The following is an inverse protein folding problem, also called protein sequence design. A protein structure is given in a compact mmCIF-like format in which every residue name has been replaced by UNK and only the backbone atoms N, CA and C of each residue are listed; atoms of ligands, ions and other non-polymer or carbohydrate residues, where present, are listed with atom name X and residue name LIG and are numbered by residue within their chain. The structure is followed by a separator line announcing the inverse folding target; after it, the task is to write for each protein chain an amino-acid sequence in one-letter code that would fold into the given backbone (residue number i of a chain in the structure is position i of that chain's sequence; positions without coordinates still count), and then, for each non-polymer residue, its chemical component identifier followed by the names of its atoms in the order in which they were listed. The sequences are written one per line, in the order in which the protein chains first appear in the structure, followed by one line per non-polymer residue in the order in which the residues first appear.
data_IF_346113619437
#
_entry.id   IF_346113619437
#
_cell.length_a   1.000
_cell.length_b   1.000
_cell.length_c   1.000
_cell.angle_alpha   90.00
_cell.angle_beta   90.00
_cell.angle_gamma   90.00
#
_symmetry.space_group_name_H-M   'P 1'
#
loop_
_entity.id
_entity.type
_entity.pdbx_description
1 polymer ?
#
# COMPACT_ATOMS: atom_id res chain seq x y z
N UNK A 1 20.92 20.68 21.16
CA UNK A 1 20.65 19.38 21.52
C UNK A 1 19.53 18.71 19.95
N UNK A 2 20.41 18.23 19.35
CA UNK A 2 19.29 17.64 18.14
C UNK A 2 18.48 16.64 18.60
N UNK A 3 16.96 16.33 18.41
CA UNK A 3 16.13 15.42 18.75
C UNK A 3 16.35 13.76 17.95
N UNK A 4 17.38 13.46 18.49
CA UNK A 4 16.94 11.55 17.79
C UNK A 4 16.17 11.31 17.64
N UNK A 5 14.68 12.01 18.03
CA UNK A 5 13.39 11.35 17.69
C UNK A 5 13.03 11.96 15.97
N UNK A 6 13.24 12.23 15.54
CA UNK A 6 13.35 12.46 14.26
C UNK A 6 13.90 12.03 13.28
N UNK A 7 14.61 11.29 13.21
CA UNK A 7 15.39 10.63 12.01
C UNK A 7 14.82 9.17 12.40
N UNK A 8 14.02 8.77 13.48
CA UNK A 8 13.75 7.30 13.75
C UNK A 8 12.33 7.21 13.06
N UNK A 9 11.64 7.82 13.20
CA UNK A 9 10.22 8.33 12.03
C UNK A 9 10.63 7.82 10.56
N UNK A 10 11.59 8.59 9.96
CA UNK A 10 11.78 8.79 8.46
C UNK A 10 12.41 7.37 8.50
N UNK A 11 13.23 6.66 9.22
CA UNK A 11 13.34 5.52 8.94
C UNK A 11 12.62 4.57 8.87
N UNK A 12 11.38 4.34 9.73
CA UNK A 12 10.50 3.77 9.64
C UNK A 12 9.59 3.56 8.40
N UNK A 13 8.90 5.28 8.28
CA UNK A 13 8.44 5.21 7.30
C UNK A 13 8.83 4.93 5.87
N UNK A 14 10.05 4.68 5.52
CA UNK A 14 10.82 4.37 4.66
C UNK A 14 10.78 2.95 3.88
N UNK A 15 10.61 1.60 5.13
CA UNK A 15 9.58 0.39 5.00
C UNK A 15 8.21 0.54 3.91
N UNK A 16 7.98 1.13 4.48
CA UNK A 16 6.08 1.20 3.99
C UNK A 16 6.20 1.00 2.58
N UNK A 17 6.87 2.12 2.11
CA UNK A 17 7.14 3.56 1.04
C UNK A 17 7.89 2.28 0.14
N UNK A 18 9.16 1.63 0.55
CA UNK A 18 9.37 0.53 -0.07
C UNK A 18 8.52 -0.84 -0.58
N UNK A 19 8.08 -1.00 0.03
CA UNK A 19 6.87 -2.16 0.09
C UNK A 19 5.70 -1.91 -1.30
N UNK A 20 5.14 -0.53 -0.41
CA UNK A 20 4.81 -0.03 -1.57
C UNK A 20 5.22 0.30 -3.33
N UNK A 21 6.44 0.24 -3.28
CA UNK A 21 6.93 1.20 -4.32
C UNK A 21 7.30 -0.55 -4.70
N UNK A 22 7.85 -1.62 -4.25
CA UNK A 22 8.24 -2.73 -4.78
C UNK A 22 6.77 -3.46 -5.31
N UNK A 23 5.79 -3.44 -4.80
CA UNK A 23 4.35 -4.11 -5.34
C UNK A 23 3.92 -3.56 -6.65
N UNK A 24 4.21 -2.04 -6.88
CA UNK A 24 3.71 -1.33 -7.78
C UNK A 24 5.10 -1.83 -9.01
N UNK A 25 6.54 -1.42 -8.72
CA UNK A 25 7.18 -2.00 -9.75
C UNK A 25 7.20 -3.08 -10.34
N UNK A 26 6.35 -4.55 -9.78
CA UNK A 26 6.32 -5.89 -9.87
C UNK A 26 4.79 -5.37 -10.70
N UNK A 27 4.30 -4.94 -10.24
CA UNK A 27 2.93 -4.69 -11.40
C UNK A 27 3.05 -3.76 -12.70
N UNK A 28 3.78 -2.82 -12.88
CA UNK A 28 4.60 -2.48 -13.96
C UNK A 28 5.01 -3.31 -14.48
N UNK A 29 5.87 -4.46 -14.29
CA UNK A 29 6.91 -5.67 -14.94
C UNK A 29 5.66 -6.42 -15.36
N UNK A 30 4.47 -6.67 -15.39
CA UNK A 30 3.36 -7.53 -15.61
C UNK A 30 2.56 -7.48 -16.32
N UNK A 31 1.98 -5.28 -16.72
CA UNK A 31 1.01 -5.22 -17.09
C UNK A 31 1.28 -3.16 -17.29
N UNK A 32 0.43 -3.16 -17.82
CA UNK A 32 0.75 -1.30 -18.18
C UNK A 32 -0.37 -1.21 -17.36
N UNK A 33 -0.54 0.33 -16.39
CA UNK A 33 -1.49 1.12 -15.83
C UNK A 33 -2.00 1.81 -17.44
N UNK A 34 -3.10 1.70 -16.99
CA UNK A 34 -3.86 2.96 -17.28
C UNK A 34 -4.11 4.40 -16.38
N UNK A 35 -3.10 5.05 -16.26
CA UNK A 35 -2.79 6.57 -15.56
C UNK A 35 -3.88 7.42 -15.48
N UNK A 36 -5.04 7.26 -16.05
CA UNK A 36 -6.16 7.75 -15.79
C UNK A 36 -6.95 7.49 -15.06
N UNK A 37 -7.71 5.57 -15.01
CA UNK A 37 -8.88 5.12 -14.48
C UNK A 37 -7.90 4.27 -13.79
N UNK A 38 -6.50 3.43 -13.25
CA UNK A 38 -6.53 2.93 -12.97
C UNK A 38 -5.82 3.53 -11.37
N UNK A 39 -6.95 3.24 -10.11
CA UNK A 39 -6.24 3.40 -8.69
C UNK A 39 -5.71 2.39 -8.00
N UNK A 40 -4.64 3.01 -6.88
CA UNK A 40 -4.13 1.97 -5.32
C UNK A 40 -5.15 2.16 -4.78
N UNK A 41 -5.99 1.48 -4.11
CA UNK A 41 -6.57 1.49 -2.66
C UNK A 41 -5.20 0.39 -1.43
N UNK A 42 -5.34 1.82 -0.97
CA UNK A 42 -4.25 1.11 0.39
C UNK A 42 -4.64 1.22 1.74
N UNK A 43 -4.43 0.28 2.54
CA UNK A 43 -5.21 0.24 4.07
C UNK A 43 -4.05 -0.25 5.17
N UNK A 44 -4.14 -0.09 6.16
CA UNK A 44 -3.53 -0.05 7.48
C UNK A 44 -4.05 -0.62 8.62
N UNK A 45 -4.25 -1.93 9.18
CA UNK A 45 -5.01 -2.16 10.54
C UNK A 45 -4.31 -3.07 11.43
N UNK A 46 -4.37 -2.69 12.71
CA UNK A 46 -3.48 -3.58 14.00
C UNK A 46 -4.52 -4.88 13.60
N UNK A 47 -3.47 -5.99 14.20
CA UNK A 47 -3.87 -7.49 14.17
C UNK A 47 -3.87 -7.60 15.72
N UNK A 48 -2.52 -6.86 16.64
CA UNK A 48 -2.73 -7.43 17.93
C UNK A 48 -2.06 -5.75 18.05
N UNK A 49 -1.31 -6.08 19.44
CA UNK A 49 -0.43 -4.73 19.94
C UNK A 49 1.08 -4.07 19.12
N UNK A 50 1.27 -5.63 18.69
CA UNK A 50 2.75 -5.47 18.16
C UNK A 50 2.70 -6.25 16.80
N UNK A 51 1.84 -6.38 16.16
CA UNK A 51 1.62 -6.24 14.94
C UNK A 51 0.13 -5.90 13.82
N UNK A 52 0.68 -5.45 12.86
CA UNK A 52 -0.46 -4.84 11.98
C UNK A 52 -0.53 -5.60 10.17
N UNK A 53 -1.66 -5.18 9.69
CA UNK A 53 -1.39 -5.48 8.20
C UNK A 53 -1.15 -4.32 7.25
N UNK A 54 -0.99 -4.24 5.93
CA UNK A 54 -0.92 -3.15 5.26
C UNK A 54 -1.40 -4.21 3.91
N UNK A 55 -2.47 -3.55 3.51
CA UNK A 55 -3.21 -4.10 2.20
C UNK A 55 -2.85 -2.85 1.26
N UNK A 56 -2.63 -3.47 -0.47
CA UNK A 56 -2.71 -2.60 -1.39
C UNK A 56 -3.30 -3.40 -2.17
N UNK A 57 -4.28 -2.86 -3.07
CA UNK A 57 -5.19 -3.41 -4.11
C UNK A 57 -4.83 -2.23 -5.58
N UNK A 58 -5.09 -2.90 -6.58
CA UNK A 58 -4.88 -2.16 -7.59
C UNK A 58 -6.36 -2.25 -8.03
N UNK A 59 -6.97 -1.33 -8.69
CA UNK A 59 -7.94 -1.15 -8.90
C UNK A 59 -8.28 -0.21 -9.89
N UNK A 60 -10.15 -0.13 -10.36
CA UNK A 60 -10.16 0.65 -11.51
C UNK A 60 -11.02 1.53 -10.70
N UNK A 61 -11.33 3.28 -11.28
CA UNK A 61 -12.34 4.42 -11.41
C UNK A 61 -13.42 3.75 -11.32
N UNK A 62 -13.52 2.72 -12.22
CA UNK A 62 -15.05 2.44 -13.10
C UNK A 62 -15.85 1.13 -12.07
N UNK A 63 -15.11 0.46 -10.69
CA UNK A 63 -15.42 -0.54 -10.06
C UNK A 63 -15.38 0.11 -8.49
N UNK A 64 -14.84 1.56 -8.52
CA UNK A 64 -15.21 1.98 -6.86
C UNK A 64 -16.72 2.26 -6.32
N UNK A 65 -17.70 1.37 -6.74
CA UNK A 65 -18.78 1.90 -6.68
C UNK A 65 -18.83 1.86 -5.13
N UNK A 66 -19.81 2.50 -4.74
CA UNK A 66 -20.07 3.22 -3.37
C UNK A 66 -18.81 3.71 -2.48
N UNK A 67 -18.03 3.67 -2.88
CA UNK A 67 -16.80 4.40 -2.13
C UNK A 67 -16.72 5.67 -2.11
N UNK A 68 -16.95 6.00 -0.82
CA UNK A 68 -16.95 7.28 -0.26
C UNK A 68 -15.39 7.74 -0.06
N UNK A 69 -14.95 8.83 -0.35
CA UNK A 69 -13.25 9.11 0.31
C UNK A 69 -13.27 11.04 0.15
N UNK A 70 -12.32 10.91 0.98
CA UNK A 70 -12.04 12.46 1.15
C UNK A 70 -10.65 13.20 0.56
N UNK A 71 -9.50 12.34 0.70
CA UNK A 71 -8.55 12.36 0.46
C UNK A 71 -7.75 12.12 -0.59
N UNK A 72 -7.10 12.63 -1.59
CA UNK A 72 -6.50 11.60 -2.84
C UNK A 72 -5.26 12.00 -2.61
N UNK A 73 -4.25 11.29 -2.92
CA UNK A 73 -2.75 10.82 -2.83
C UNK A 73 -2.20 10.57 -4.45
N UNK A 74 -0.76 10.80 -4.76
CA UNK A 74 -0.36 9.98 -5.42
C UNK A 74 1.28 9.56 -5.30
N UNK A 75 1.74 8.38 -6.21
CA UNK A 75 2.61 8.03 -6.47
C UNK A 75 3.30 7.31 -7.29
N UNK A 76 4.39 7.94 -7.78
CA UNK A 76 4.90 7.61 -9.84
C UNK A 76 3.72 7.95 -10.79
N UNK A 77 2.95 9.26 -10.52
CA UNK A 77 1.71 9.48 -11.22
C UNK A 77 0.25 8.29 -11.26
N UNK A 78 0.66 7.47 -9.76
CA UNK A 78 -0.64 6.46 -10.20
C UNK A 78 -1.42 7.42 -8.94
N UNK A 79 -2.61 7.69 -9.22
CA UNK A 79 -3.44 8.09 -7.81
C UNK A 79 -3.38 7.25 -6.35
N UNK A 80 -3.61 7.37 -5.48
CA UNK A 80 -3.86 6.43 -4.36
C UNK A 80 -5.17 6.72 -3.52
N UNK A 81 -6.33 6.05 -2.97
CA UNK A 81 -6.84 6.38 -1.98
C UNK A 81 -6.54 5.68 -0.73
N UNK A 82 -6.51 6.13 0.51
CA UNK A 82 -6.14 5.81 2.06
C UNK A 82 -7.35 5.21 2.63
N UNK A 83 -8.02 4.30 3.09
CA UNK A 83 -8.38 3.74 3.85
C UNK A 83 -8.52 4.13 5.30
N UNK A 84 -8.82 5.21 5.51
CA UNK A 84 -8.67 6.04 6.85
C UNK A 84 -9.26 5.86 8.14
N UNK A 85 -9.97 4.81 7.92
CA UNK A 85 -10.81 4.59 8.69
C UNK A 85 -10.61 3.18 9.73
N UNK A 86 -9.38 3.17 9.33
CA UNK A 86 -8.47 1.66 9.97
C UNK A 86 -7.42 2.44 10.49
N UNK A 87 -7.04 1.90 12.20
CA UNK A 87 -6.57 1.81 12.76
C UNK A 87 -5.34 2.56 12.91
N UNK A 88 -4.60 1.91 11.84
CA UNK A 88 -3.18 2.33 11.31
C UNK A 88 -2.64 3.38 9.74
N UNK A 89 -3.94 3.79 9.11
CA UNK A 89 -3.63 4.69 8.30
C UNK A 89 -3.08 5.59 8.36
N UNK A 90 -3.11 6.50 9.58
CA UNK A 90 -2.21 6.98 9.44
C UNK A 90 -0.99 7.34 9.64
N UNK A 91 -0.16 6.40 9.51
CA UNK A 91 1.29 5.81 9.08
C UNK A 91 1.21 5.94 7.39
N UNK A 92 0.33 6.13 6.77
CA UNK A 92 0.26 5.95 5.09
C UNK A 92 0.26 7.33 4.45
N UNK A 93 -0.14 8.16 5.61
CA UNK A 93 -0.66 10.10 5.27
C UNK A 93 0.97 10.70 4.42
N UNK A 94 1.90 10.24 4.89
CA UNK A 94 3.29 10.79 4.96
C UNK A 94 4.24 10.01 3.58
N UNK A 95 3.86 8.99 3.50
CA UNK A 95 4.07 8.41 2.02
C UNK A 95 4.00 8.50 1.00
N UNK A 96 2.93 9.36 0.69
CA UNK A 96 2.03 9.45 -1.17
C UNK A 96 2.66 11.68 -0.92
N UNK A 97 2.33 11.85 -2.05
CA UNK A 97 1.91 13.01 -1.92
C UNK A 97 0.64 13.24 -2.18
N UNK A 98 0.19 14.18 -1.06
CA UNK A 98 -1.49 14.60 -1.08
C UNK A 98 -1.33 15.53 -2.39
N UNK A 99 -2.53 14.94 -3.15
CA UNK A 99 -3.09 15.66 -4.57
C UNK A 99 -4.43 16.64 -4.40
N UNK A 100 -4.81 17.47 -5.24
CA UNK A 100 -6.11 18.09 -5.00
C UNK A 100 -7.13 16.94 -4.96
N UNK A 101 -8.38 16.98 -4.44
CA UNK A 101 -9.51 15.96 -5.01
C UNK A 101 -9.82 15.99 -6.40
N UNK A 102 -10.08 14.62 -6.40
CA UNK A 102 -11.03 14.29 -7.60
C UNK A 102 -11.77 13.02 -7.78
N UNK A 103 -13.05 13.14 -8.18
CA UNK A 103 -13.51 11.72 -7.66
C UNK A 103 -13.96 10.89 -9.00
N UNK A 104 -12.73 9.68 -8.70
CA UNK A 104 -12.51 8.60 -9.10
C UNK A 104 -13.37 7.89 -9.42
N UNK A 105 -15.00 7.81 -8.48
CA UNK A 105 -15.78 7.03 -8.73
C UNK A 105 -16.44 7.52 -9.93
N UNK A 106 -15.72 6.45 -11.00
CA UNK A 106 -16.27 6.19 -12.49
C UNK A 106 -17.41 5.59 -12.33
N UNK A 107 -18.00 4.35 -11.50
CA UNK A 107 -18.58 3.32 -11.22
C UNK A 107 -20.18 3.75 -11.66
N UNK A 108 -20.95 3.38 -12.98
CA UNK A 108 -21.91 2.78 -12.80
C UNK A 108 -22.84 2.06 -11.83
N UNK A 109 -22.57 0.63 -12.20
CA UNK A 109 -23.22 -0.28 -11.32
C UNK A 109 -22.27 -0.79 -10.49
N UNK A 110 -23.19 -1.94 -9.53
CA UNK A 110 -22.24 -2.34 -8.32
C UNK A 110 -21.33 -3.30 -9.21
N UNK A 111 -20.22 -3.93 -9.02
CA UNK A 111 -19.28 -5.21 -9.64
C UNK A 111 -18.80 -5.99 -8.20
N UNK A 112 -19.16 -6.88 -8.27
CA UNK A 112 -18.75 -8.09 -7.75
C UNK A 112 -17.59 -9.05 -8.14
N UNK A 113 -16.21 -8.74 -7.45
CA UNK A 113 -15.06 -9.37 -7.96
C UNK A 113 -14.40 -9.63 -6.55
N UNK A 114 -13.44 -11.61 -6.88
CA UNK A 114 -12.73 -11.39 -5.79
C UNK A 114 -11.03 -10.63 -6.05
N UNK A 115 -11.41 -9.55 -5.05
CA UNK A 115 -10.36 -8.75 -4.53
C UNK A 115 -9.12 -9.53 -3.99
N UNK A 116 -7.77 -10.05 -4.14
CA UNK A 116 -7.11 -10.69 -3.18
C UNK A 116 -6.19 -9.42 -3.34
N UNK A 117 -5.91 -8.72 -2.09
CA UNK A 117 -5.04 -7.92 -1.80
C UNK A 117 -3.53 -8.32 -1.85
N UNK A 118 -2.71 -7.51 -2.25
CA UNK A 118 -1.11 -7.64 -1.78
C UNK A 118 -1.38 -7.74 -0.03
N UNK A 119 -1.40 -8.60 0.52
CA UNK A 119 -1.92 -8.48 2.21
C UNK A 119 -0.07 -8.76 2.78
N UNK A 120 0.61 -7.69 3.33
CA UNK A 120 1.94 -7.65 4.43
C UNK A 120 1.67 -7.54 5.36
N UNK A 121 1.99 -8.86 6.92
CA UNK A 121 1.81 -8.46 7.83
C UNK A 121 3.08 -7.78 8.66
N UNK A 122 3.52 -6.96 10.00
CA UNK A 122 4.38 -6.12 9.65
C UNK A 122 4.45 -6.20 11.44
N UNK A 123 5.64 -6.13 11.91
CA UNK A 123 6.09 -6.16 13.13
C UNK A 123 6.01 -4.26 13.66
N UNK A 124 5.82 -4.11 14.75
CA UNK A 124 5.71 -2.43 15.31
C UNK A 124 7.00 -1.55 14.51
N UNK A 125 8.17 -2.18 14.15
CA UNK A 125 9.39 -1.52 13.52
C UNK A 125 9.31 -1.37 11.97
N UNK A 126 8.04 -2.03 11.76
CA UNK A 126 7.46 -1.87 9.98
C UNK A 126 8.23 -3.09 9.56
N UNK A 127 9.01 -3.70 10.02
CA UNK A 127 9.17 -4.78 9.10
C UNK A 127 8.61 -6.47 8.84
N UNK A 128 8.75 -6.72 7.99
CA UNK A 128 7.61 -7.73 6.82
C UNK A 128 8.10 -9.12 8.28
N UNK A 129 6.60 -9.61 8.16
CA UNK A 129 6.39 -10.92 9.14
C UNK A 129 5.93 -12.16 8.25
N UNK A 130 4.84 -11.39 7.31
CA UNK A 130 4.31 -12.62 6.19
C UNK A 130 3.64 -11.65 5.26
N UNK A 131 3.82 -12.45 3.83
CA UNK A 131 3.11 -11.54 2.25
C UNK A 131 1.96 -12.84 2.21
N UNK A 132 0.85 -12.41 2.07
CA UNK A 132 0.11 -13.19 1.04
C UNK A 132 -0.39 -12.20 -0.19
N UNK A 133 -0.67 -12.78 -1.17
CA UNK A 133 -0.94 -12.18 -2.93
C UNK A 133 -1.36 -13.49 -3.60
N UNK A 134 -1.67 -12.69 -4.65
CA UNK A 134 -2.55 -13.25 -5.86
C UNK A 134 -1.68 -14.04 -6.73
N UNK A 135 -0.33 -13.52 -7.00
CA UNK A 135 0.80 -13.58 -7.43
C UNK A 135 1.81 -14.35 -6.35
N UNK A 136 2.46 -15.12 -7.27
CA UNK A 136 3.57 -16.10 -6.70
C UNK A 136 4.41 -15.27 -6.17
N UNK A 137 4.92 -15.62 -4.73
CA UNK A 137 5.50 -14.56 -3.91
C UNK A 137 7.53 -14.62 -4.80
N UNK A 138 7.13 -15.89 -4.67
CA UNK A 138 8.76 -15.95 -5.85
C UNK A 138 8.94 -14.86 -7.06
N UNK A 139 8.01 -14.09 -7.53
CA UNK A 139 8.04 -13.24 -8.26
C UNK A 139 8.22 -11.95 -8.05
N UNK A 140 7.55 -11.96 -7.58
CA UNK A 140 7.56 -10.34 -6.44
C UNK A 140 8.71 -10.22 -5.31
N UNK A 141 9.60 -11.18 -5.12
CA UNK A 141 10.68 -10.85 -4.18
C UNK A 141 11.73 -10.32 -4.81
N UNK A 142 12.09 -10.09 -5.78
CA UNK A 142 13.20 -9.78 -6.27
C UNK A 142 12.58 -8.06 -6.79
N UNK A 143 11.67 -7.72 -6.56
CA UNK A 143 11.15 -6.26 -6.53
C UNK A 143 11.63 -5.49 -4.98
N UNK A 144 11.48 -6.46 -3.70
CA UNK A 144 11.10 -6.39 -2.76
C UNK A 144 12.72 -6.72 -2.08
N UNK A 145 13.45 -7.11 -2.51
CA UNK A 145 14.23 -7.22 -2.08
C UNK A 145 15.37 -6.25 -3.34
N UNK A 146 15.35 -5.63 -4.12
CA UNK A 146 15.57 -4.16 -5.05
C UNK A 146 15.65 -3.06 -4.33
N UNK A 147 14.44 -2.85 -3.92
CA UNK A 147 13.80 -1.25 -3.24
C UNK A 147 14.29 -1.85 -1.72
N UNK A 148 15.11 -2.68 -1.27
CA UNK A 148 15.52 -3.21 0.43
C UNK A 148 14.91 -3.37 1.13
N UNK A 149 13.77 -4.12 1.02
CA UNK A 149 12.43 -3.73 1.79
C UNK A 149 13.37 -4.99 3.24
N UNK A 150 12.76 -4.72 4.41
CA UNK A 150 13.68 -5.12 4.94
C UNK A 150 12.25 -6.17 6.26
N UNK A 151 13.13 -7.31 6.22
CA UNK A 151 12.34 -8.37 6.95
C UNK A 151 12.46 -8.92 8.14
N UNK A 152 11.48 -9.26 8.59
CA UNK A 152 11.84 -9.61 10.61
C UNK A 152 12.57 -10.40 10.33
N UNK A 153 13.41 -11.39 11.06
CA UNK A 153 14.21 -12.41 11.34
C UNK A 153 13.27 -13.25 11.33
N UNK A 154 11.69 -13.23 12.02
CA UNK A 154 10.86 -14.24 12.35
C UNK A 154 10.01 -14.63 10.80
N UNK A 155 10.43 -14.11 9.95
CA UNK A 155 9.48 -14.05 8.36
C UNK A 155 9.61 -15.25 7.71
N UNK A 156 8.39 -15.33 7.65
CA UNK A 156 7.38 -16.91 7.09
C UNK A 156 7.22 -16.47 5.72
N UNK A 157 8.21 -17.43 4.41
CA UNK A 157 7.51 -17.54 3.39
C UNK A 157 6.41 -18.17 2.64
#
# INVERSE_FOLDING_TARGET
MISCKGQNIEKKQDNLKRITQSYIDFKKSIGKFDTENDVILIGANSIDKNTYWLDIVFDNSHTLYGMDYKDLYQIDGLKVIIFKDLDKSQLLENLFEKIPYENLNKAKYSMTYDVVPFHTELNNKNEVLSIKSKYPIKDILPFLRKNKVKFSKDYID
#
